data_IF_830836550949
#
_entry.id   IF_830836550949
#
_cell.length_a   1.000
_cell.length_b   1.000
_cell.length_c   1.000
_cell.angle_alpha   90.00
_cell.angle_beta   90.00
_cell.angle_gamma   90.00
#
_symmetry.space_group_name_H-M   'P 1'
#
loop_
_entity.id
_entity.type
_entity.pdbx_description
1 polymer ?
#
# COMPACT_ATOMS: atom_id res chain seq x y z
N UNK A 1 -4.59 5.10 3.48
CA UNK A 1 -4.13 5.78 4.95
C UNK A 1 -4.92 7.00 4.96
N UNK A 2 -5.72 7.18 5.79
CA UNK A 2 -6.94 8.73 5.33
C UNK A 2 -6.53 9.68 6.67
N UNK A 3 -6.00 10.48 6.37
CA UNK A 3 -5.99 12.15 7.42
C UNK A 3 -6.58 12.67 7.21
N UNK A 4 -7.08 13.83 8.08
CA UNK A 4 -8.03 14.44 8.40
C UNK A 4 -9.90 13.96 7.60
N UNK A 5 -9.62 12.91 8.20
CA UNK A 5 -11.15 12.37 6.84
C UNK A 5 -10.37 12.63 5.50
N UNK A 6 -9.47 12.93 4.79
CA UNK A 6 -9.60 12.53 3.46
C UNK A 6 -9.11 11.28 2.68
N UNK A 7 -8.95 11.01 1.74
CA UNK A 7 -9.01 9.80 1.48
C UNK A 7 -7.35 9.81 0.96
N UNK A 8 -6.50 8.30 0.69
CA UNK A 8 -5.52 8.43 0.32
C UNK A 8 -4.56 9.51 -0.74
N UNK A 9 -5.58 9.41 -1.99
CA UNK A 9 -4.91 10.20 -2.89
C UNK A 9 -4.88 11.89 -2.53
N UNK A 10 -5.19 12.15 -1.39
CA UNK A 10 -5.21 13.59 -1.02
C UNK A 10 -3.90 13.59 -0.19
N UNK A 11 -3.04 12.47 0.49
CA UNK A 11 -1.67 12.22 0.95
C UNK A 11 -1.02 12.14 0.28
N UNK A 12 0.57 12.89 0.52
CA UNK A 12 1.66 12.61 -0.14
C UNK A 12 2.22 11.42 0.66
N UNK A 13 3.27 10.77 0.16
CA UNK A 13 4.38 9.97 0.72
C UNK A 13 5.38 10.20 0.29
N UNK A 14 6.42 10.31 1.34
CA UNK A 14 7.70 11.05 0.77
C UNK A 14 8.88 9.50 1.51
N UNK A 15 9.80 9.33 1.16
CA UNK A 15 10.96 8.97 1.88
C UNK A 15 11.93 9.60 2.25
N UNK A 16 12.56 9.97 3.32
CA UNK A 16 13.85 11.40 3.57
C UNK A 16 13.69 12.11 3.28
N UNK A 17 12.06 12.72 3.16
CA UNK A 17 11.71 14.31 2.94
C UNK A 17 11.83 14.14 0.95
N UNK A 18 12.02 12.78 0.42
CA UNK A 18 12.11 13.01 -1.06
C UNK A 18 10.36 12.40 -1.68
N UNK A 19 9.84 12.83 -2.64
CA UNK A 19 8.42 12.17 -3.23
C UNK A 19 8.75 10.84 -3.82
N UNK A 20 8.21 9.91 -3.08
CA UNK A 20 8.23 8.66 -3.89
C UNK A 20 6.80 7.99 -4.89
N UNK A 21 7.14 7.80 -5.89
CA UNK A 21 5.64 7.56 -6.62
C UNK A 21 5.46 6.09 -6.59
N UNK A 22 4.11 6.04 -6.46
CA UNK A 22 3.68 4.40 -6.12
C UNK A 22 3.54 3.89 -7.45
N UNK A 23 3.95 2.67 -7.68
CA UNK A 23 2.87 1.87 -8.40
C UNK A 23 1.49 1.74 -8.11
N UNK A 24 0.82 1.99 -8.41
CA UNK A 24 -0.34 1.31 -8.29
C UNK A 24 -1.59 2.13 -9.66
N UNK A 25 -3.25 1.57 -9.17
CA UNK A 25 -3.94 1.62 -10.26
C UNK A 25 -4.80 2.78 -9.87
N UNK A 26 -4.51 3.34 -8.40
CA UNK A 26 -5.29 4.16 -7.68
C UNK A 26 -4.00 5.40 -7.41
N UNK A 27 -4.79 6.37 -6.96
CA UNK A 27 -3.63 7.38 -6.96
C UNK A 27 -3.11 7.47 -5.31
N UNK A 28 -3.32 6.40 -4.79
CA UNK A 28 -3.01 6.17 -3.36
C UNK A 28 -1.40 5.81 -3.75
N UNK A 29 -0.59 6.33 -2.57
CA UNK A 29 0.32 5.19 -2.29
C UNK A 29 0.27 4.05 -1.39
N UNK A 30 0.69 3.20 -2.08
CA UNK A 30 1.08 1.94 -1.08
C UNK A 30 1.73 1.42 -0.10
N UNK A 31 1.13 1.69 1.54
CA UNK A 31 2.09 1.38 2.09
C UNK A 31 2.67 -0.28 2.46
N UNK A 32 1.73 -1.12 2.03
CA UNK A 32 2.01 -2.39 2.58
C UNK A 32 3.05 -3.30 1.31
N UNK A 33 3.80 -2.30 0.20
CA UNK A 33 4.60 -2.40 -0.25
C UNK A 33 5.98 -2.36 0.29
N UNK A 34 6.10 -1.63 1.05
CA UNK A 34 7.26 -1.27 2.29
C UNK A 34 7.20 -1.82 3.37
N UNK A 35 8.26 -3.03 3.78
CA UNK A 35 8.47 -3.78 4.72
C UNK A 35 9.06 -3.01 5.94
N UNK A 36 9.07 -3.46 7.43
CA UNK A 36 8.61 -2.80 8.22
C UNK A 36 10.82 -2.72 8.48
N UNK A 37 11.27 -3.48 8.01
CA UNK A 37 12.93 -3.49 8.02
C UNK A 37 13.73 -2.21 7.21
N UNK A 38 12.42 -1.51 5.93
CA UNK A 38 13.07 0.20 5.69
C UNK A 38 13.08 0.72 6.39
N UNK A 39 12.10 0.91 7.45
CA UNK A 39 11.68 1.79 8.07
C UNK A 39 12.19 2.26 9.36
N UNK A 40 12.96 3.06 9.96
CA UNK A 40 13.55 3.72 11.06
C UNK A 40 12.61 4.28 11.80
N UNK A 41 11.60 5.03 10.86
CA UNK A 41 11.02 6.23 11.69
C UNK A 41 9.43 6.34 10.45
N UNK A 42 8.20 6.62 11.12
CA UNK A 42 7.39 7.33 10.45
C UNK A 42 7.28 8.20 11.04
N UNK A 43 6.87 9.69 9.99
CA UNK A 43 6.41 10.51 10.54
C UNK A 43 5.00 11.05 9.83
N UNK A 44 3.76 11.71 10.73
CA UNK A 44 2.83 12.10 9.82
C UNK A 44 2.68 13.62 9.98
N UNK A 45 3.40 14.19 9.28
CA UNK A 45 3.53 15.92 8.75
C UNK A 45 1.88 16.40 8.61
N UNK A 46 1.49 17.21 9.30
CA UNK A 46 -0.07 17.34 8.98
C UNK A 46 0.27 18.75 8.71
N UNK A 47 1.12 19.53 9.15
CA UNK A 47 0.99 21.33 8.01
C UNK A 47 2.69 21.33 7.18
N UNK A 48 3.09 21.25 6.29
CA UNK A 48 4.03 21.24 5.53
C UNK A 48 4.58 22.38 5.83
N UNK A 49 6.53 22.42 5.94
CA UNK A 49 6.92 23.79 5.75
C UNK A 49 7.31 24.26 4.59
N UNK A 50 7.84 25.12 4.28
CA UNK A 50 7.93 26.17 2.95
C UNK A 50 9.22 25.30 2.40
N UNK A 51 10.20 24.11 2.83
CA UNK A 51 11.13 23.91 2.17
C UNK A 51 11.02 22.33 2.01
N UNK A 52 9.39 21.69 2.36
CA UNK A 52 8.77 21.08 1.67
C UNK A 52 8.36 21.33 0.03
N UNK A 53 8.42 19.91 -0.43
CA UNK A 53 7.46 19.97 -2.18
C UNK A 53 5.74 19.76 -1.67
N UNK A 54 5.97 20.70 -2.29
CA UNK A 54 4.33 21.18 -2.57
C UNK A 54 3.15 19.70 -3.02
N UNK A 55 2.28 19.25 -2.16
CA UNK A 55 1.52 18.09 -2.11
C UNK A 55 0.91 18.12 -0.87
N UNK A 56 0.41 17.06 -1.08
CA UNK A 56 -0.50 16.30 0.23
C UNK A 56 -1.42 17.16 0.99
N UNK A 57 -2.53 17.74 0.16
CA UNK A 57 -3.69 18.82 0.73
C UNK A 57 -4.42 18.07 2.33
N UNK A 58 -4.13 16.87 2.55
CA UNK A 58 -4.78 16.41 3.36
C UNK A 58 -3.42 15.98 4.63
N UNK A 59 -1.81 16.08 4.37
CA UNK A 59 -1.38 15.75 4.55
C UNK A 59 0.28 15.28 3.88
N UNK A 60 1.30 14.70 4.68
CA UNK A 60 2.59 14.31 4.41
C UNK A 60 2.63 13.15 5.34
N UNK A 61 2.62 11.57 4.78
CA UNK A 61 3.79 10.48 5.22
C UNK A 61 5.25 10.52 5.11
N UNK A 62 6.22 10.58 5.75
CA UNK A 62 6.93 10.47 5.78
C UNK A 62 8.11 9.27 6.38
N UNK A 63 8.71 8.38 5.39
CA UNK A 63 9.47 7.72 6.25
C UNK A 63 10.86 7.93 6.22
N UNK A 64 11.45 7.45 7.53
CA UNK A 64 12.68 7.52 7.94
C UNK A 64 12.95 6.13 6.84
N UNK A 65 14.76 6.19 6.58
CA UNK A 65 15.56 5.29 6.42
C UNK A 65 16.57 4.96 7.22
N UNK A 66 17.29 3.52 7.42
CA UNK A 66 17.76 3.19 7.83
C UNK A 66 19.36 4.52 8.06
N UNK A 67 20.19 4.90 9.00
CA UNK A 67 21.31 6.02 8.96
C UNK A 67 22.19 5.30 9.22
N UNK A 68 23.11 4.93 8.54
CA UNK A 68 23.71 3.61 9.20
C UNK A 68 25.12 4.08 9.99
N UNK A 69 25.90 5.44 9.68
CA UNK A 69 26.22 6.11 11.12
C UNK A 69 25.62 6.40 12.33
N UNK A 70 24.30 5.96 12.56
CA UNK A 70 23.85 6.32 13.68
C UNK A 70 24.24 4.78 14.79
N UNK A 71 24.87 4.14 13.95
CA UNK A 71 24.59 2.42 14.49
C UNK A 71 25.66 2.74 15.25
N UNK A 72 26.14 1.96 16.25
CA UNK A 72 27.62 2.39 17.01
C UNK A 72 28.02 0.80 16.97
N UNK A 73 27.87 -0.23 16.16
CA UNK A 73 27.91 -1.75 16.18
C UNK A 73 27.29 -2.21 14.98
N UNK A 74 27.95 -3.10 13.77
CA UNK A 74 27.51 -4.28 13.21
C UNK A 74 26.25 -4.96 13.57
N UNK A 75 25.16 -4.46 12.78
CA UNK A 75 23.67 -5.34 13.00
C UNK A 75 23.49 -6.34 11.46
N UNK A 76 23.55 -7.45 12.01
CA UNK A 76 22.96 -9.00 11.18
C UNK A 76 21.31 -8.75 12.08
N UNK A 77 20.30 -8.69 11.27
CA UNK A 77 19.10 -9.16 11.36
C UNK A 77 18.73 -9.91 10.32
N UNK A 78 18.15 -11.44 11.00
CA UNK A 78 17.62 -12.27 9.71
C UNK A 78 16.76 -12.72 10.67
N UNK A 79 15.40 -12.54 9.67
CA UNK A 79 14.14 -13.12 10.21
C UNK A 79 13.32 -14.20 8.88
N UNK A 80 12.58 -14.86 9.80
CA UNK A 80 11.56 -15.86 9.25
C UNK A 80 10.40 -16.36 9.86
N UNK A 81 9.69 -15.89 9.00
CA UNK A 81 8.00 -16.26 9.36
C UNK A 81 7.22 -17.10 8.45
N UNK A 82 6.39 -18.01 8.78
CA UNK A 82 5.44 -19.27 8.25
C UNK A 82 4.04 -18.10 8.53
N UNK A 83 2.97 -17.68 7.51
CA UNK A 83 2.22 -17.25 7.46
C UNK A 83 0.80 -18.66 6.89
N UNK A 84 -0.11 -18.33 7.36
CA UNK A 84 -0.91 -19.59 7.59
C UNK A 84 -2.53 -18.32 7.13
N UNK A 85 -3.26 -18.79 6.23
CA UNK A 85 -4.42 -18.39 6.19
C UNK A 85 -5.76 -19.46 5.91
N UNK A 86 -6.36 -19.73 6.95
CA UNK A 86 -7.15 -20.59 6.83
C UNK A 86 -8.48 -20.68 6.06
N UNK A 87 -8.96 -19.67 5.52
CA UNK A 87 -10.03 -19.22 4.25
C UNK A 87 -9.10 -19.64 3.06
N UNK A 88 -8.03 -19.50 3.23
CA UNK A 88 -7.16 -20.25 1.69
C UNK A 88 -6.37 -21.22 1.35
N UNK A 89 -7.23 -22.13 2.31
CA UNK A 89 -7.05 -23.69 1.89
C UNK A 89 -5.88 -23.57 3.30
N UNK A 90 -5.80 -23.32 4.39
CA UNK A 90 -4.23 -23.24 5.02
C UNK A 90 -3.21 -23.66 4.65
N UNK A 91 -2.91 -23.17 3.06
CA UNK A 91 -1.35 -23.32 3.02
C UNK A 91 -0.78 -22.45 3.50
N UNK A 92 0.66 -22.91 3.91
CA UNK A 92 1.54 -22.32 4.39
C UNK A 92 2.76 -21.45 3.51
N UNK A 93 2.60 -19.71 4.02
CA UNK A 93 3.49 -19.60 2.99
C UNK A 93 4.47 -18.45 3.70
N UNK A 94 5.97 -18.14 2.94
CA UNK A 94 6.99 -17.75 3.84
C UNK A 94 6.96 -16.07 3.57
N UNK A 95 7.49 -15.37 4.70
CA UNK A 95 8.27 -14.51 4.85
C UNK A 95 9.63 -14.29 5.39
N UNK A 96 10.02 -13.68 4.34
CA UNK A 96 12.02 -13.88 5.01
C UNK A 96 12.45 -12.38 5.07
N UNK A 97 13.39 -11.64 5.80
CA UNK A 97 14.04 -10.72 5.49
C UNK A 97 15.48 -10.21 6.12
N UNK A 98 15.85 -9.98 5.67
CA UNK A 98 17.61 -9.85 6.28
C UNK A 98 17.53 -8.42 5.96
N UNK A 99 18.27 -7.69 7.22
CA UNK A 99 19.10 -6.54 7.27
C UNK A 99 20.05 -6.23 7.92
N UNK A 100 21.18 -5.66 7.44
CA UNK A 100 22.88 -5.52 7.31
C UNK A 100 22.68 -4.00 7.72
N UNK A 101 23.72 -3.60 8.69
CA UNK A 101 24.27 -2.39 8.95
C UNK A 101 25.17 -2.59 9.35
N UNK A 102 26.57 -1.72 8.93
CA UNK A 102 27.96 -1.75 8.90
C UNK A 102 28.47 -0.28 9.26
N UNK A 103 29.82 -0.25 9.22
CA UNK A 103 30.81 1.15 9.52
C UNK A 103 31.89 0.73 9.20
N UNK A 104 32.54 1.62 8.40
CA UNK A 104 33.60 1.25 7.72
C UNK A 104 35.00 2.54 7.66
N UNK A 105 35.90 2.67 7.87
CA UNK A 105 37.04 3.84 7.40
C UNK A 105 36.45 4.48 9.02
N UNK A 106 37.04 3.88 9.98
CA UNK A 106 37.07 4.58 11.01
C UNK A 106 35.66 5.28 11.84
N UNK A 107 34.52 4.50 11.27
CA UNK A 107 32.91 5.13 11.19
C UNK A 107 32.61 6.57 10.16
N UNK A 108 33.88 6.45 9.46
CA UNK A 108 33.01 7.40 8.15
C UNK A 108 32.52 7.52 7.19
N UNK A 109 32.39 5.82 6.89
CA UNK A 109 31.55 5.17 5.92
C UNK A 109 30.38 4.47 7.01
N UNK A 110 29.47 4.56 6.50
CA UNK A 110 28.11 3.88 6.85
C UNK A 110 27.56 2.75 5.73
N UNK A 111 27.03 1.72 5.85
CA UNK A 111 26.41 1.09 4.92
C UNK A 111 25.41 0.11 5.32
N UNK A 112 23.86 0.41 5.08
CA UNK A 112 22.96 -0.82 4.91
C UNK A 112 22.68 -1.11 4.08
N UNK A 113 21.69 -2.47 4.13
CA UNK A 113 21.40 -3.32 2.92
C UNK A 113 20.29 -4.07 3.52
N UNK A 114 18.52 -4.21 3.33
CA UNK A 114 17.64 -4.36 3.93
C UNK A 114 17.23 -5.56 2.58
N UNK A 115 16.90 -6.65 2.36
CA UNK A 115 16.02 -7.84 1.44
C UNK A 115 15.07 -8.66 2.33
N UNK A 116 14.03 -8.26 1.12
CA UNK A 116 12.75 -9.12 1.70
C UNK A 116 12.02 -9.77 0.75
N UNK A 117 11.77 -10.87 1.14
CA UNK A 117 10.66 -11.60 0.46
C UNK A 117 9.19 -12.19 1.05
N UNK A 118 8.22 -12.24 0.44
CA UNK A 118 7.03 -12.24 1.15
C UNK A 118 6.03 -13.29 -0.02
N UNK A 119 5.71 -14.37 0.56
CA UNK A 119 4.44 -14.68 -0.06
C UNK A 119 2.88 -14.67 0.26
N UNK A 120 2.19 -14.89 -0.10
CA UNK A 120 0.72 -14.60 0.72
C UNK A 120 -0.39 -15.43 0.28
N UNK A 121 -0.97 -16.52 0.75
CA UNK A 121 -2.85 -15.71 0.20
C UNK A 121 -3.63 -15.79 0.77
N UNK A 122 -4.87 -14.89 0.39
CA UNK A 122 -5.68 -15.20 1.16
C UNK A 122 -7.45 -15.35 0.42
N UNK A 123 -8.29 -15.55 1.20
CA UNK A 123 -9.42 -15.57 0.27
C UNK A 123 -10.32 -14.70 1.11
N UNK A 124 -11.37 -14.18 0.72
CA UNK A 124 -12.94 -13.53 0.80
C UNK A 124 -13.71 -13.61 0.49
N UNK A 125 -14.69 -14.15 0.78
CA UNK A 125 -15.67 -14.51 0.91
C UNK A 125 -17.00 -13.24 1.29
N UNK A 126 -17.77 -12.65 0.29
CA UNK A 126 -18.94 -12.00 0.92
C UNK A 126 -19.89 -11.81 0.10
N UNK A 127 -21.04 -11.37 0.89
CA UNK A 127 -22.05 -11.21 -0.15
C UNK A 127 -22.19 -9.77 -0.17
N UNK A 128 -22.86 -9.18 -1.21
CA UNK A 128 -22.88 -7.73 -1.74
C UNK A 128 -24.40 -7.53 -2.74
N UNK A 129 -25.05 -6.35 -1.99
CA UNK A 129 -25.94 -5.63 -2.60
C UNK A 129 -25.50 -4.50 -3.64
N UNK A 130 -25.73 -4.96 -5.04
CA UNK A 130 -24.53 -3.96 -6.37
C UNK A 130 -25.77 -3.38 -5.98
N UNK A 131 -27.09 -2.92 -6.40
CA UNK A 131 -27.96 -2.33 -6.90
C UNK A 131 -29.23 -2.46 -6.25
N UNK A 132 -29.75 -1.26 -5.96
CA UNK A 132 -31.48 -0.95 -5.44
C UNK A 132 -32.08 -0.02 -6.34
N UNK A 133 -33.56 -0.79 -6.10
CA UNK A 133 -34.70 0.07 -6.88
C UNK A 133 -36.00 0.73 -6.03
N UNK A 134 -36.28 1.89 -7.22
CA UNK A 134 -37.45 2.25 -6.40
C UNK A 134 -38.71 1.38 -6.64
N UNK A 135 -39.73 1.09 -5.98
CA UNK A 135 -40.70 0.59 -6.29
C UNK A 135 -41.74 1.54 -5.56
N UNK A 136 -43.18 1.69 -6.14
CA UNK A 136 -44.31 2.22 -5.17
C UNK A 136 -45.12 1.78 -5.10
N UNK A 137 -44.97 0.92 -3.59
CA UNK A 137 -46.46 0.10 -2.86
C UNK A 137 -47.28 0.91 -1.72
N UNK A 138 -48.29 0.99 -2.31
CA UNK A 138 -49.05 1.68 -1.05
C UNK A 138 -49.08 3.06 -1.05
N UNK A 139 -48.81 3.65 -2.32
CA UNK A 139 -48.22 5.26 -2.36
C UNK A 139 -46.83 5.45 -1.75
N UNK A 140 -46.20 4.55 -1.22
CA UNK A 140 -45.16 4.94 -0.24
C UNK A 140 -43.76 4.36 -1.99
N UNK A 141 -42.98 5.34 -1.76
CA UNK A 141 -41.60 4.67 -2.56
C UNK A 141 -40.69 3.96 -1.47
N UNK A 142 -40.53 3.00 -2.34
CA UNK A 142 -39.66 1.69 -1.40
C UNK A 142 -38.48 1.42 -2.15
N UNK A 143 -37.56 1.37 -1.68
CA UNK A 143 -36.53 0.66 -1.86
C UNK A 143 -36.20 -0.87 -1.81
N UNK A 144 -35.75 -1.52 -3.19
CA UNK A 144 -36.03 -2.86 -3.23
C UNK A 144 -34.54 -3.18 -3.99
N UNK A 145 -34.04 -5.13 -3.49
CA UNK A 145 -33.15 -5.23 -3.90
C UNK A 145 -32.99 -5.51 -5.17
N UNK A 146 -32.18 -5.61 -6.13
CA UNK A 146 -32.18 -5.48 -7.54
C UNK A 146 -31.01 -6.45 -8.09
N UNK A 147 -29.77 -6.71 -7.50
CA UNK A 147 -28.79 -7.61 -7.97
C UNK A 147 -27.90 -7.77 -6.45
N UNK A 148 -28.65 -9.06 -5.76
CA UNK A 148 -27.84 -9.32 -4.60
C UNK A 148 -26.47 -10.29 -5.18
N UNK A 149 -25.09 -10.74 -5.04
CA UNK A 149 -24.06 -11.29 -5.14
C UNK A 149 -23.31 -11.75 -4.03
N UNK A 150 -23.28 -13.27 -4.29
CA UNK A 150 -21.85 -13.75 -3.46
C UNK A 150 -20.92 -13.81 -4.50
N UNK A 151 -19.65 -13.46 -3.77
CA UNK A 151 -18.38 -13.20 -3.91
C UNK A 151 -17.25 -14.10 -3.47
N UNK A 152 -16.80 -14.62 -4.13
CA UNK A 152 -15.39 -15.69 -3.62
C UNK A 152 -14.11 -14.85 -4.78
N UNK A 153 -13.11 -14.49 -3.35
CA UNK A 153 -12.30 -13.76 -4.52
C UNK A 153 -10.99 -14.74 -3.91
N UNK A 154 -10.14 -15.54 -4.36
CA UNK A 154 -8.55 -16.09 -4.25
C UNK A 154 -7.73 -14.79 -4.48
N UNK A 155 -7.03 -15.03 -3.47
CA UNK A 155 -5.60 -13.85 -3.78
C UNK A 155 -4.14 -14.93 -3.65
N UNK A 156 -3.32 -14.77 -4.43
CA UNK A 156 -1.84 -14.73 -4.49
C UNK A 156 -1.21 -13.57 -4.43
N UNK A 157 -0.09 -13.22 -3.75
CA UNK A 157 0.72 -12.40 -3.58
C UNK A 157 2.08 -12.41 -3.15
N UNK A 158 3.30 -12.32 -4.32
CA UNK A 158 4.22 -12.19 -4.07
C UNK A 158 5.01 -10.66 -4.13
N UNK A 159 5.85 -10.66 -2.79
CA UNK A 159 6.62 -9.28 -2.80
C UNK A 159 7.86 -9.53 -2.57
N UNK A 160 8.75 -8.25 -3.51
CA UNK A 160 10.46 -8.69 -3.21
C UNK A 160 10.66 -7.31 -3.29
N UNK A 161 11.28 -6.82 -2.04
CA UNK A 161 11.86 -5.28 -1.77
C UNK A 161 13.03 -5.49 -1.46
N UNK A 162 13.78 -4.87 -2.26
CA UNK A 162 15.64 -4.71 -2.13
C UNK A 162 15.71 -2.76 -1.76
N UNK A 163 16.18 -2.91 -0.61
CA UNK A 163 17.12 -1.52 -0.44
C UNK A 163 18.60 -1.23 -0.05
N UNK A 164 19.15 -0.14 -0.16
CA UNK A 164 20.34 0.33 0.47
C UNK A 164 20.69 1.37 0.74
N UNK A 165 22.21 1.96 0.86
CA UNK A 165 22.38 3.04 0.86
C UNK A 165 23.73 3.21 1.68
N UNK A 166 24.17 4.23 1.56
CA UNK A 166 25.58 4.65 1.74
C UNK A 166 25.21 6.10 2.79
N UNK A 167 26.01 5.92 3.65
CA UNK A 167 26.34 7.49 4.50
C UNK A 167 27.75 7.54 4.49
N UNK A 168 28.28 8.54 3.92
CA UNK A 168 29.80 8.65 4.01
C UNK A 168 30.21 10.40 4.70
N UNK A 169 30.97 10.45 5.71
CA UNK A 169 31.22 11.21 5.95
C UNK A 169 32.52 11.70 6.21
N UNK A 170 33.10 12.06 5.27
CA UNK A 170 34.40 12.53 5.09
C UNK A 170 35.46 13.35 6.31
N UNK A 171 34.73 14.33 6.45
CA UNK A 171 34.90 15.70 7.73
C UNK A 171 33.87 15.75 8.45
N UNK A 172 34.03 16.66 9.35
CA UNK A 172 32.54 16.97 9.87
C UNK A 172 31.73 17.93 9.45
N UNK A 173 32.33 18.21 8.57
CA UNK A 173 31.80 19.53 7.46
C UNK A 173 31.09 18.79 6.47
N UNK A 174 31.26 17.73 5.80
CA UNK A 174 31.00 16.88 4.26
C UNK A 174 30.21 15.85 4.52
N UNK A 175 28.15 15.81 4.54
CA UNK A 175 28.44 14.29 4.54
C UNK A 175 27.59 14.36 3.12
N UNK A 176 27.82 12.70 2.54
CA UNK A 176 27.45 12.46 1.55
C UNK A 176 26.48 11.11 1.35
N UNK A 177 25.42 10.83 0.89
CA UNK A 177 24.27 9.75 1.17
C UNK A 177 23.77 9.45 0.18
N UNK A 178 24.32 8.11 0.07
CA UNK A 178 23.32 7.48 -1.38
C UNK A 178 22.34 6.64 -0.59
N UNK A 179 20.63 6.42 -1.45
CA UNK A 179 19.98 5.41 -1.25
C UNK A 179 18.93 5.03 -2.53
N UNK A 180 19.32 3.36 -2.46
CA UNK A 180 18.14 2.89 -3.35
C UNK A 180 16.88 1.69 -2.73
N UNK A 181 15.79 1.91 -3.25
CA UNK A 181 14.61 1.25 -2.76
C UNK A 181 14.29 1.05 -4.12
N UNK A 182 13.73 -0.43 -3.94
CA UNK A 182 13.71 -1.40 -5.13
C UNK A 182 12.10 -1.98 -4.77
N UNK A 183 10.76 -2.56 -4.79
CA UNK A 183 9.84 -2.90 -4.43
C UNK A 183 9.11 -3.22 -5.75
N UNK A 184 8.78 -4.83 -5.56
CA UNK A 184 7.97 -5.49 -6.76
C UNK A 184 6.94 -6.16 -5.93
N UNK A 185 5.65 -6.44 -6.58
CA UNK A 185 4.70 -6.99 -6.02
C UNK A 185 4.14 -7.37 -7.26
N UNK A 186 3.80 -8.87 -7.30
CA UNK A 186 2.93 -9.49 -8.01
C UNK A 186 1.49 -10.32 -7.71
N UNK A 187 0.42 -9.46 -7.50
CA UNK A 187 -0.88 -10.26 -7.21
C UNK A 187 -1.65 -10.85 -8.49
N UNK A 188 -1.58 -12.20 -8.47
CA UNK A 188 -2.82 -13.25 -9.17
C UNK A 188 -4.38 -12.96 -8.59
N UNK A 189 -5.47 -12.87 -9.26
CA UNK A 189 -6.64 -11.89 -8.31
C UNK A 189 -7.56 -13.14 -9.37
N UNK A 190 -8.02 -14.23 -8.24
CA UNK A 190 -9.36 -15.09 -9.48
C UNK A 190 -10.67 -14.81 -8.35
N UNK A 191 -11.16 -14.50 -9.21
CA UNK A 191 -13.09 -14.05 -8.42
C UNK A 191 -13.87 -14.68 -9.38
N UNK A 192 -14.70 -15.36 -8.15
CA UNK A 192 -15.72 -16.11 -9.00
C UNK A 192 -17.00 -15.66 -7.76
N UNK A 193 -18.10 -15.48 -8.66
CA UNK A 193 -19.02 -14.82 -8.32
C UNK A 193 -20.69 -15.04 -9.28
N UNK A 194 -21.66 -15.12 -8.26
CA UNK A 194 -22.88 -15.70 -8.29
C UNK A 194 -23.41 -14.14 -8.48
N UNK A 195 -24.16 -13.97 -9.39
CA UNK A 195 -25.51 -12.62 -9.10
C UNK A 195 -26.55 -13.20 -9.80
N UNK A 196 -27.64 -12.72 -8.99
CA UNK A 196 -28.91 -12.57 -9.27
C UNK A 196 -29.79 -11.39 -9.63
N UNK A 197 -29.88 -11.39 -10.66
CA UNK A 197 -30.94 -10.57 -11.25
C UNK A 197 -32.37 -10.19 -11.44
N UNK A 198 -32.76 -9.52 -10.29
CA UNK A 198 -34.18 -9.79 -9.73
C UNK A 198 -34.76 -8.78 -11.04
N UNK A 199 -36.12 -8.82 -11.26
CA UNK A 199 -36.65 -7.93 -12.05
C UNK A 199 -37.76 -7.26 -11.51
N UNK A 200 -37.58 -5.77 -11.67
CA UNK A 200 -38.90 -5.05 -10.79
C UNK A 200 -40.04 -5.40 -10.51
N UNK A 201 -40.74 -5.90 -11.55
CA UNK A 201 -42.29 -6.75 -11.82
C UNK A 201 -42.31 -8.11 -11.15
N UNK A 202 -41.20 -9.04 -11.15
CA UNK A 202 -40.91 -10.10 -10.24
C UNK A 202 -41.06 -9.54 -8.80
N UNK A 203 -40.29 -8.85 -8.25
CA UNK A 203 -40.27 -8.43 -6.94
C UNK A 203 -41.54 -8.60 -6.12
N UNK A 204 -41.80 -8.76 -5.53
CA UNK A 204 -43.33 -9.15 -4.34
C UNK A 204 -42.64 -8.63 -3.00
N UNK A 205 -42.47 -7.23 -2.38
CA UNK A 205 -42.21 -6.67 -1.11
C UNK A 205 -43.40 -7.60 -0.08
N UNK A 206 -42.27 -8.12 0.54
CA UNK A 206 -43.73 -8.75 2.01
C UNK A 206 -43.31 -7.93 3.29
N UNK A 207 -42.45 -7.40 3.75
CA UNK A 207 -42.34 -6.78 4.54
C UNK A 207 -40.97 -5.30 4.06
N UNK A 208 -41.00 -3.86 4.62
CA UNK A 208 -40.55 -2.53 4.42
C UNK A 208 -40.13 -2.11 5.54
N UNK A 209 -39.21 -1.52 5.74
CA UNK A 209 -38.95 -0.31 7.58
C UNK A 209 -38.28 0.95 6.90
N UNK A 210 -38.14 1.95 7.04
CA UNK A 210 -37.39 3.29 6.87
C UNK A 210 -37.13 3.47 4.96
N UNK A 211 -38.34 3.01 4.71
CA UNK A 211 -38.08 3.33 2.70
C UNK A 211 -37.38 2.09 2.19
N UNK A 212 -36.91 1.12 2.75
CA UNK A 212 -36.71 -0.39 2.05
C UNK A 212 -37.50 -1.51 2.77
N UNK A 213 -37.27 -2.12 1.40
CA UNK A 213 -37.97 -3.61 1.83
C UNK A 213 -36.85 -4.14 2.53
N UNK A 214 -37.29 -5.24 3.83
CA UNK A 214 -36.67 -5.87 5.04
C UNK A 214 -37.66 -7.15 4.20
N UNK A 215 -38.14 -7.86 3.53
CA UNK A 215 -38.16 -9.01 2.78
C UNK A 215 -38.95 -8.92 1.63
N UNK A 216 -38.43 -9.85 0.99
CA UNK A 216 -38.77 -10.04 -0.73
C UNK A 216 -39.11 -11.22 -1.16
N UNK A 217 -40.22 -11.80 -1.70
CA UNK A 217 -40.21 -12.36 -2.61
C UNK A 217 -40.04 -12.35 -4.12
N UNK A 218 -38.63 -12.94 -4.72
CA UNK A 218 -38.27 -13.02 -5.96
C UNK A 218 -38.95 -14.20 -7.27
N UNK A 219 -39.69 -13.94 -7.96
CA UNK A 219 -39.78 -14.94 -8.90
C UNK A 219 -39.38 -14.39 -10.29
N UNK A 220 -38.91 -15.71 -11.14
CA UNK A 220 -38.58 -15.43 -12.62
C UNK A 220 -37.65 -14.71 -12.82
N UNK A 221 -36.36 -14.95 -12.28
CA UNK A 221 -34.97 -14.08 -11.85
C UNK A 221 -34.13 -14.62 -12.83
N UNK A 222 -32.80 -14.07 -13.34
CA UNK A 222 -32.00 -14.79 -14.26
C UNK A 222 -30.47 -14.87 -12.80
N UNK A 223 -30.04 -15.97 -12.80
CA UNK A 223 -28.85 -15.86 -12.74
C UNK A 223 -27.88 -16.07 -13.16
N UNK A 224 -26.59 -15.19 -13.21
CA UNK A 224 -25.30 -15.49 -13.54
C UNK A 224 -24.31 -15.75 -13.21
N UNK A 225 -23.53 -16.85 -13.44
CA UNK A 225 -22.21 -16.88 -12.56
C UNK A 225 -20.80 -16.55 -13.61
N UNK A 226 -20.03 -15.21 -13.34
CA UNK A 226 -19.19 -14.96 -13.32
C UNK A 226 -17.68 -14.98 -13.08
N UNK A 227 -16.87 -15.08 -13.81
CA UNK A 227 -15.24 -15.66 -13.19
C UNK A 227 -14.38 -14.78 -13.98
N UNK A 228 -13.50 -14.08 -13.05
CA UNK A 228 -12.46 -13.16 -13.72
C UNK A 228 -11.50 -13.34 -13.43
N UNK A 229 -10.19 -13.40 -13.67
CA UNK A 229 -8.62 -13.56 -13.59
C UNK A 229 -8.16 -12.81 -14.20
N UNK A 230 -7.39 -11.81 -13.39
CA UNK A 230 -6.21 -11.08 -13.33
C UNK A 230 -4.78 -11.45 -12.87
N UNK A 231 -3.59 -10.80 -13.50
CA UNK A 231 -2.48 -10.77 -13.25
C UNK A 231 -1.91 -9.51 -13.32
N UNK A 232 -1.65 -8.72 -12.25
CA UNK A 232 -0.84 -7.45 -11.83
C UNK A 232 0.70 -7.96 -11.36
N UNK A 233 1.19 -7.03 -12.17
CA UNK A 233 2.82 -6.63 -11.20
C UNK A 233 2.79 -5.38 -11.19
N UNK A 234 3.35 -4.81 -9.97
CA UNK A 234 3.88 -3.43 -9.45
C UNK A 234 4.93 -3.69 -9.04
N UNK A 235 6.16 -2.09 -9.66
CA UNK A 235 6.76 -2.17 -9.10
C UNK A 235 7.28 -0.46 -8.82
N UNK A 236 8.03 -0.51 -7.94
CA UNK A 236 8.50 0.80 -7.27
C UNK A 236 9.88 1.08 -7.24
N UNK A 237 10.59 1.90 -7.53
CA UNK A 237 12.01 2.69 -7.48
C UNK A 237 11.75 3.83 -7.11
N UNK A 238 13.21 4.15 -6.12
CA UNK A 238 13.13 5.03 -5.83
C UNK A 238 15.32 5.18 -5.92
N UNK A 239 15.74 6.09 -6.53
CA UNK A 239 17.40 6.67 -6.17
C UNK A 239 17.51 7.62 -5.43
N UNK A 240 18.12 8.10 -4.21
CA UNK A 240 18.45 9.31 -4.09
C UNK A 240 20.17 9.62 -3.68
N UNK A 241 20.71 10.74 -4.17
CA UNK A 241 21.81 11.12 -4.02
C UNK A 241 21.38 12.55 -3.31
N UNK A 242 22.19 12.64 -2.04
CA UNK A 242 22.63 13.82 -1.03
C UNK A 242 23.80 14.22 -0.69
N UNK A 243 24.06 15.50 -0.87
CA UNK A 243 25.04 16.26 -0.17
C UNK A 243 24.93 17.40 0.69
N UNK A 244 25.52 16.87 2.16
CA UNK A 244 25.29 18.14 2.94
C UNK A 244 26.79 19.03 3.37
N UNK A 245 26.61 20.13 3.08
CA UNK A 245 27.87 20.95 3.81
C UNK A 245 27.84 21.81 4.83
N UNK A 246 28.80 21.85 5.33
CA UNK A 246 28.87 22.83 6.98
C UNK A 246 29.97 23.85 6.75
N UNK A 247 30.03 24.87 6.52
CA UNK A 247 31.23 26.20 6.09
C UNK A 247 31.20 26.96 7.71
N UNK A 248 32.20 27.38 7.35
CA UNK A 248 32.32 28.18 8.88
C UNK A 248 31.42 29.43 9.11
N UNK A 249 31.26 30.08 9.84
CA UNK A 249 30.44 31.09 10.21
C UNK A 249 28.60 31.10 9.90
N UNK A 250 28.48 29.93 10.80
CA UNK A 250 27.35 29.33 10.28
C UNK A 250 26.55 29.11 8.60
N UNK A 251 27.08 29.19 7.60
CA UNK A 251 26.67 29.05 6.80
C UNK A 251 26.37 27.56 6.44
N UNK A 252 25.26 26.60 5.63
CA UNK A 252 25.37 25.14 5.64
C UNK A 252 24.63 25.30 4.07
N UNK A 253 24.90 24.10 3.31
CA UNK A 253 23.93 24.05 2.19
C UNK A 253 24.10 22.17 1.90
N UNK A 254 22.78 22.18 1.28
CA UNK A 254 21.88 20.42 0.77
C UNK A 254 21.73 20.61 -0.09
N UNK A 255 22.39 19.40 -1.18
CA UNK A 255 21.89 19.60 -2.51
C UNK A 255 21.26 17.89 -2.49
N UNK A 256 20.38 18.13 -3.19
CA UNK A 256 19.69 16.58 -3.35
C UNK A 256 19.43 16.06 -4.91
N UNK A 257 19.66 15.34 -5.55
CA UNK A 257 18.92 14.01 -6.56
C UNK A 257 18.31 13.40 -6.19
N UNK A 258 17.20 13.13 -6.79
CA UNK A 258 16.19 11.67 -6.54
C UNK A 258 15.40 11.71 -7.91
N UNK A 259 15.02 10.14 -8.12
CA UNK A 259 14.70 10.06 -9.01
C UNK A 259 13.86 8.92 -8.56
N UNK A 260 12.47 8.94 -8.74
CA UNK A 260 11.35 8.03 -8.74
C UNK A 260 10.64 6.91 -10.06
N UNK A 261 10.44 6.07 -9.91
CA UNK A 261 9.70 5.50 -10.89
C UNK A 261 8.48 4.81 -10.19
N UNK A 262 7.09 4.31 -10.90
CA UNK A 262 5.84 3.81 -10.46
C UNK A 262 6.04 2.72 -12.00
N UNK A 263 5.91 1.85 -11.65
CA UNK A 263 5.01 1.01 -13.07
C UNK A 263 3.90 0.07 -12.50
N UNK A 264 3.09 -0.32 -12.75
CA UNK A 264 1.81 -1.10 -13.31
C UNK A 264 1.70 -1.71 -14.05
N UNK A 265 1.08 -3.24 -14.64
CA UNK A 265 0.84 -3.93 -15.58
C UNK A 265 -0.75 -4.96 -14.82
N UNK A 266 -1.36 -4.72 -15.83
CA UNK A 266 -2.65 -5.43 -15.37
C UNK A 266 -3.23 -6.73 -16.78
#
# INVERSE_FOLDING_TARGET
ISIRGLGPQYAMTTINGQTIKSADFTDGFRFDIIQTELASAIQVIKSPTADMDAGGLSGTVNIETTKPLDYHKRQLVVSAKAQNSEYAGGKITPKVGVSYVDQFLDGTLGVYVNLGYQQMKDRADYFWMDRWTNQTIGGNTILTPRRPRYRRIDRETERLMASGGLQWRPSDRIEIGLNAIYAKDKTTYDLNQQVFLFNTSAITVNSYSNGAATNVTATNFTMENNRQHEDRSLATQLYTLSAKWKGDNGWSGRAIANYSKGTAYQ
#
